data_IF_247274314800
#
_entry.id   IF_247274314800
#
_cell.length_a   1.000
_cell.length_b   1.000
_cell.length_c   1.000
_cell.angle_alpha   90.00
_cell.angle_beta   90.00
_cell.angle_gamma   90.00
#
_symmetry.space_group_name_H-M   'P 1'
#
loop_
_entity.id
_entity.type
_entity.pdbx_description
1 polymer ?
#
# COMPACT_ATOMS: atom_id res chain seq x y z
N UNK A 1 3.52 -21.29 -0.58
CA UNK A 1 2.18 -20.50 -1.24
C UNK A 1 1.91 -19.54 -0.69
N UNK A 2 1.93 -18.16 -1.19
CA UNK A 2 1.27 -16.96 -0.40
C UNK A 2 -0.24 -16.46 -0.87
N UNK A 3 -0.46 -15.40 -0.01
CA UNK A 3 -2.07 -15.47 -0.16
C UNK A 3 -2.34 -14.54 -1.82
N UNK A 4 -1.60 -14.41 -2.48
CA UNK A 4 -1.83 -14.07 -3.88
C UNK A 4 -1.99 -15.25 -4.76
N UNK A 5 -1.18 -15.86 -4.09
CA UNK A 5 -1.12 -17.33 -5.24
C UNK A 5 -2.29 -18.19 -4.85
N UNK A 6 -2.79 -18.49 -4.08
CA UNK A 6 -4.00 -19.23 -3.39
C UNK A 6 -5.73 -18.09 -4.20
N UNK A 7 -5.55 -16.67 -4.05
CA UNK A 7 -6.76 -16.10 -4.67
C UNK A 7 -6.76 -16.16 -6.06
N UNK A 8 -5.41 -16.26 -6.56
CA UNK A 8 -5.50 -16.31 -7.96
C UNK A 8 -6.00 -17.71 -8.51
N UNK A 9 -5.48 -18.87 -7.52
CA UNK A 9 -5.77 -20.21 -8.04
C UNK A 9 -7.30 -20.20 -7.79
N UNK A 10 -7.56 -19.48 -6.70
CA UNK A 10 -9.62 -19.64 -6.35
C UNK A 10 -10.17 -18.90 -7.78
N UNK A 11 -9.90 -17.29 -8.15
CA UNK A 11 -10.67 -16.50 -9.34
C UNK A 11 -10.53 -16.94 -10.46
N UNK A 12 -9.64 -18.22 -11.18
CA UNK A 12 -9.36 -18.95 -12.19
C UNK A 12 -10.21 -19.65 -12.36
N UNK A 13 -11.16 -20.52 -11.44
CA UNK A 13 -12.15 -20.93 -11.31
C UNK A 13 -13.81 -20.23 -11.81
N UNK A 14 -13.55 -18.46 -11.63
CA UNK A 14 -14.20 -17.67 -11.82
C UNK A 14 -14.17 -16.46 -12.51
N UNK A 15 -14.36 -16.51 -14.21
CA UNK A 15 -13.91 -15.34 -14.68
C UNK A 15 -14.01 -14.24 -13.89
N UNK A 16 -14.89 -13.75 -13.37
CA UNK A 16 -15.66 -12.38 -12.92
C UNK A 16 -15.20 -12.24 -11.51
N UNK A 17 -13.95 -13.27 -10.60
CA UNK A 17 -13.76 -12.96 -9.57
C UNK A 17 -11.97 -12.60 -9.83
N UNK A 18 -11.86 -12.85 -11.14
CA UNK A 18 -10.39 -12.60 -11.79
C UNK A 18 -10.44 -11.34 -12.05
N UNK A 19 -11.62 -10.66 -12.66
CA UNK A 19 -11.32 -9.09 -12.59
C UNK A 19 -11.14 -8.27 -11.19
N UNK A 20 -12.17 -8.66 -10.32
CA UNK A 20 -12.35 -8.05 -9.36
C UNK A 20 -10.72 -8.18 -8.51
N UNK A 21 -10.13 -9.55 -8.25
CA UNK A 21 -8.88 -9.67 -7.94
C UNK A 21 -7.86 -8.62 -8.38
N UNK A 22 -8.22 -9.00 -9.81
CA UNK A 22 -6.83 -7.87 -10.39
C UNK A 22 -7.31 -6.55 -10.05
N UNK A 23 -8.30 -5.61 -9.99
CA UNK A 23 -8.24 -4.54 -9.94
C UNK A 23 -8.19 -4.38 -8.04
N UNK A 24 -8.54 -4.76 -7.49
CA UNK A 24 -8.10 -4.90 -5.94
C UNK A 24 -6.27 -5.04 -5.38
N UNK A 25 -6.00 -5.55 -6.17
CA UNK A 25 -4.11 -5.80 -6.38
C UNK A 25 -3.58 -4.46 -6.81
N UNK A 26 -4.08 -3.80 -7.72
CA UNK A 26 -4.09 -2.17 -8.86
C UNK A 26 -3.84 -1.51 -8.03
N UNK A 27 -5.04 -1.39 -7.27
CA UNK A 27 -5.84 -0.73 -6.58
C UNK A 27 -4.69 -0.42 -5.49
N UNK A 28 -4.60 -1.70 -4.65
CA UNK A 28 -3.79 -1.63 -3.76
C UNK A 28 -2.25 -1.06 -4.09
N UNK A 29 -1.46 -1.71 -5.04
CA UNK A 29 0.02 -1.18 -5.22
C UNK A 29 -0.28 0.34 -6.06
N UNK A 30 -1.51 0.66 -6.34
CA UNK A 30 -1.07 2.25 -6.99
C UNK A 30 -1.25 3.03 -5.39
N UNK A 31 -2.15 2.65 -4.41
CA UNK A 31 -1.68 3.67 -3.42
C UNK A 31 -0.85 3.48 -2.39
N UNK A 32 -0.29 2.15 -2.49
CA UNK A 32 1.15 2.35 -1.88
C UNK A 32 2.48 2.61 -2.46
N UNK A 33 2.25 2.43 -3.76
CA UNK A 33 3.21 3.51 -4.61
C UNK A 33 3.14 5.40 -4.65
N UNK A 34 1.61 5.60 -3.97
CA UNK A 34 1.05 7.10 -3.92
C UNK A 34 2.00 8.06 -2.25
N UNK A 35 1.16 6.78 -1.59
CA UNK A 35 2.01 7.11 -0.06
C UNK A 35 3.01 6.76 -0.26
N UNK A 36 4.47 6.07 -0.71
CA UNK A 36 5.57 5.71 -0.68
C UNK A 36 6.38 7.13 -1.39
N UNK A 37 5.48 7.73 -2.57
CA UNK A 37 5.97 8.82 -3.41
C UNK A 37 5.69 10.15 -2.36
N UNK A 38 4.61 10.14 -1.85
CA UNK A 38 4.54 11.19 -1.24
C UNK A 38 5.02 11.47 0.06
N UNK A 39 5.37 10.48 0.75
CA UNK A 39 5.95 10.15 2.20
C UNK A 39 7.71 10.41 1.77
N UNK A 40 8.68 10.09 0.38
CA UNK A 40 9.32 10.64 -0.35
C UNK A 40 9.74 12.09 -0.60
N UNK A 41 8.16 12.67 -1.05
CA UNK A 41 8.50 13.65 -1.62
C UNK A 41 8.33 15.04 -0.29
N UNK A 42 7.56 14.69 1.07
CA UNK A 42 7.31 15.28 2.14
C UNK A 42 8.43 15.39 3.03
N UNK A 43 9.51 14.13 3.02
CA UNK A 43 10.08 13.65 3.97
C UNK A 43 9.43 13.01 5.06
N UNK A 44 8.41 12.48 5.66
CA UNK A 44 7.42 12.15 6.19
C UNK A 44 7.37 10.57 6.42
N UNK A 45 8.48 10.30 7.18
CA UNK A 45 8.88 8.59 7.30
C UNK A 45 7.54 8.79 8.57
N UNK A 46 6.64 7.67 8.50
CA UNK A 46 5.94 7.83 9.52
C UNK A 46 5.99 7.21 11.07
N UNK A 47 7.17 6.48 10.64
CA UNK A 47 7.75 5.78 11.89
C UNK A 47 9.17 6.86 12.41
N UNK A 48 9.50 8.18 11.81
CA UNK A 48 10.40 9.30 11.92
C UNK A 48 9.82 9.70 13.49
N UNK A 49 10.38 9.05 14.60
CA UNK A 49 9.76 10.20 15.74
C UNK A 49 10.39 11.11 15.61
N UNK A 50 11.38 12.06 14.54
CA UNK A 50 11.67 13.32 14.02
C UNK A 50 11.01 14.51 14.41
N UNK A 51 10.47 14.73 15.48
CA UNK A 51 9.36 15.88 15.90
C UNK A 51 8.75 16.02 17.27
N UNK A 52 8.79 15.05 18.14
CA UNK A 52 8.52 15.32 19.26
C UNK A 52 9.38 15.68 20.16
N UNK A 53 9.42 16.86 20.32
CA UNK A 53 10.42 17.49 21.25
C UNK A 53 11.46 18.24 20.73
N UNK A 54 11.73 18.84 19.56
CA UNK A 54 12.50 20.22 18.91
C UNK A 54 11.32 21.41 19.34
N UNK A 55 12.04 21.78 20.43
CA UNK A 55 10.67 22.80 20.22
C UNK A 55 10.78 23.85 20.06
N UNK A 56 9.99 24.91 20.32
CA UNK A 56 9.97 26.57 20.25
C UNK A 56 10.09 27.08 21.64
N UNK A 57 11.06 27.13 22.22
CA UNK A 57 10.84 27.58 23.33
C UNK A 57 11.87 28.62 23.30
N UNK A 58 11.64 29.86 22.60
CA UNK A 58 12.48 31.30 22.16
C UNK A 58 11.41 32.60 22.73
#
# INVERSE_FOLDING_TARGET
>A
MNDFTKNIAQALFNQDKINDLLRKELQQAVNDLLEAELTAFLGYNPYARGGWNTGNSA
#
